data_IF_099203550115
#
_entry.id   IF_099203550115
#
_cell.length_a   1.000
_cell.length_b   1.000
_cell.length_c   1.000
_cell.angle_alpha   90.00
_cell.angle_beta   90.00
_cell.angle_gamma   90.00
#
_symmetry.space_group_name_H-M   'P 1'
#
loop_
_entity.id
_entity.type
_entity.pdbx_description
1 polymer ?
#
# COMPACT_ATOMS: atom_id res chain seq x y z
N UNK A 1 -2.96 -9.72 -2.04
CA UNK A 1 -2.47 -9.00 -0.79
C UNK A 1 -3.52 -8.61 -0.37
N UNK A 2 -3.76 -8.30 0.98
CA UNK A 2 -4.92 -7.74 1.61
C UNK A 2 -4.12 -6.43 2.16
N UNK A 3 -4.54 -5.47 2.00
CA UNK A 3 -3.99 -4.17 2.93
C UNK A 3 -5.45 -3.39 3.60
N UNK A 4 -5.44 -4.17 4.99
CA UNK A 4 -6.45 -2.70 5.86
C UNK A 4 -6.17 -1.75 6.07
N UNK A 5 -6.91 -0.91 5.68
CA UNK A 5 -6.82 0.60 6.17
C UNK A 5 -7.61 0.85 7.17
N UNK A 6 -7.49 2.20 7.74
CA UNK A 6 -8.58 2.83 8.91
C UNK A 6 -10.06 2.53 7.83
N UNK A 7 -10.56 2.71 7.33
CA UNK A 7 -12.01 2.71 6.54
C UNK A 7 -12.20 1.67 5.25
N UNK A 8 -11.27 0.88 5.03
CA UNK A 8 -11.08 0.14 4.18
C UNK A 8 -10.42 -0.24 3.98
N UNK A 9 -10.37 -1.60 3.23
CA UNK A 9 -9.86 -2.71 2.81
C UNK A 9 -9.27 -2.96 1.39
N UNK A 10 -7.99 -3.06 0.64
CA UNK A 10 -7.78 -3.03 -0.66
C UNK A 10 -7.40 -4.60 -0.91
N UNK A 11 -7.81 -5.18 -1.90
CA UNK A 11 -7.46 -6.15 -2.68
C UNK A 11 -7.06 -6.36 -3.76
N UNK A 12 -5.46 -7.15 -3.68
CA UNK A 12 -4.79 -7.52 -4.77
C UNK A 12 -4.01 -8.42 -5.57
N UNK A 13 -4.44 -8.93 -6.51
CA UNK A 13 -4.75 -10.76 -6.66
C UNK A 13 -3.46 -9.91 -7.65
N UNK A 14 -2.03 -10.97 -7.49
CA UNK A 14 -1.25 -11.02 -8.59
C UNK A 14 -1.18 -12.52 -9.18
N UNK A 15 -1.05 -12.99 -10.48
CA UNK A 15 -0.17 -13.62 -11.24
C UNK A 15 0.84 -13.45 -11.84
N UNK A 16 2.35 -13.93 -11.23
CA UNK A 16 3.40 -14.31 -11.82
C UNK A 16 4.13 -12.73 -11.62
N UNK A 17 4.00 -12.35 -10.72
CA UNK A 17 4.20 -10.72 -10.70
C UNK A 17 2.99 -9.93 -11.10
N UNK A 18 2.36 -10.07 -11.85
CA UNK A 18 1.34 -9.26 -12.67
C UNK A 18 0.17 -8.83 -11.86
N UNK A 19 -0.28 -7.97 -11.53
CA UNK A 19 -1.83 -7.72 -10.98
C UNK A 19 -2.65 -7.67 -11.80
N UNK A 20 -3.85 -8.69 -11.67
CA UNK A 20 -4.68 -9.37 -11.84
C UNK A 20 -6.10 -8.46 -11.51
N UNK A 21 -6.15 -8.17 -10.81
CA UNK A 21 -7.87 -7.57 -9.69
C UNK A 21 -7.14 -6.66 -8.70
N UNK A 22 -7.66 -5.58 -8.83
CA UNK A 22 -7.77 -4.64 -7.68
C UNK A 22 -9.20 -4.60 -7.56
N UNK A 23 -9.58 -4.61 -5.80
CA UNK A 23 -10.95 -4.53 -5.31
C UNK A 23 -10.93 -3.73 -4.32
N UNK A 24 -11.87 -2.66 -3.74
CA UNK A 24 -11.78 -2.02 -2.95
C UNK A 24 -13.06 -2.51 -1.77
N UNK A 25 -13.00 -2.75 -0.66
CA UNK A 25 -14.07 -3.33 0.03
C UNK A 25 -14.53 -2.39 1.43
N UNK A 26 -15.24 -0.97 1.41
CA UNK A 26 -15.66 -0.32 2.33
C UNK A 26 -15.79 -1.13 4.10
N UNK A 27 -14.82 -1.80 4.21
CA UNK A 27 -14.37 -1.76 5.69
C UNK A 27 -13.00 -1.96 6.17
N UNK A 28 -13.15 -1.38 7.27
CA UNK A 28 -11.29 -1.23 7.65
C UNK A 28 -11.34 -1.55 9.17
N UNK A 29 -10.36 -1.19 9.77
CA UNK A 29 -9.83 -1.31 10.92
C UNK A 29 -10.75 -0.39 12.08
N UNK A 30 -11.09 0.84 11.78
CA UNK A 30 -12.31 1.52 12.53
C UNK A 30 -13.32 0.68 12.90
N UNK A 31 -14.07 -0.01 12.23
CA UNK A 31 -15.15 -1.18 12.72
C UNK A 31 -14.79 -2.16 13.70
N UNK A 32 -13.87 -2.39 14.06
CA UNK A 32 -13.29 -3.40 15.18
C UNK A 32 -12.69 -2.17 16.32
N UNK A 33 -12.14 -0.59 15.96
CA UNK A 33 -11.95 -0.15 17.17
C UNK A 33 -13.24 0.28 18.01
N UNK A 34 -14.24 0.36 16.98
CA UNK A 34 -15.71 1.13 17.38
C UNK A 34 -15.81 0.30 18.21
N UNK A 35 -16.30 -1.15 17.92
CA UNK A 35 -16.36 -2.40 18.51
C UNK A 35 -15.87 -2.85 19.86
N UNK A 36 -14.61 -2.40 20.13
CA UNK A 36 -14.08 -2.27 21.49
C UNK A 36 -14.25 -1.22 22.19
N UNK A 37 -14.45 0.29 21.42
CA UNK A 37 -15.15 1.21 22.17
C UNK A 37 -16.27 0.93 23.00
N UNK A 38 -17.34 0.50 21.91
CA UNK A 38 -18.41 0.37 22.87
C UNK A 38 -18.72 -0.89 23.67
N UNK A 39 -17.86 -2.06 23.59
CA UNK A 39 -17.64 -3.25 24.26
C UNK A 39 -17.20 -2.96 25.69
N UNK A 40 -16.10 -1.98 26.09
CA UNK A 40 -15.12 -1.74 27.08
C UNK A 40 -15.68 -0.49 27.41
N UNK A 41 -16.30 0.69 26.47
CA UNK A 41 -16.33 2.27 27.32
C UNK A 41 -15.03 2.80 27.18
N UNK A 42 -14.49 3.20 26.01
CA UNK A 42 -13.19 2.69 26.16
C UNK A 42 -13.02 4.30 24.83
N UNK A 43 -12.21 5.45 25.12
CA UNK A 43 -11.97 6.41 23.97
C UNK A 43 -10.71 5.99 22.63
N UNK A 44 -11.15 6.50 21.74
CA UNK A 44 -10.26 6.31 20.34
C UNK A 44 -8.86 5.29 20.59
N UNK A 45 -8.27 6.46 21.01
CA UNK A 45 -6.72 5.70 21.55
C UNK A 45 -6.41 4.72 22.60
N UNK A 46 -7.69 4.52 23.25
CA UNK A 46 -6.99 3.25 24.61
C UNK A 46 -7.92 1.85 23.71
N UNK A 47 -8.90 2.29 22.83
CA UNK A 47 -9.08 0.93 22.39
C UNK A 47 -8.39 0.31 21.44
N UNK A 48 -7.61 1.18 20.23
CA UNK A 48 -6.37 0.81 19.62
C UNK A 48 -5.14 0.23 20.12
N UNK A 49 -4.43 0.75 21.43
CA UNK A 49 -3.51 0.65 22.39
C UNK A 49 -4.03 -0.62 22.58
N UNK A 50 -5.27 -1.13 23.44
CA UNK A 50 -6.04 -2.50 23.62
C UNK A 50 -5.81 -3.50 22.31
N UNK A 51 -6.45 -3.54 21.06
CA UNK A 51 -6.41 -3.90 20.09
C UNK A 51 -4.63 -4.72 19.98
N UNK A 52 -3.49 -3.93 20.31
CA UNK A 52 -2.36 -3.82 19.81
C UNK A 52 -1.84 -4.86 20.94
N UNK A 53 -2.19 -4.66 22.21
CA UNK A 53 -2.11 -5.59 23.31
C UNK A 53 -2.27 -6.83 24.11
N UNK A 54 -3.41 -6.60 23.14
CA UNK A 54 -3.97 -7.96 23.90
C UNK A 54 -4.97 -8.88 22.70
N UNK A 55 -4.84 -10.20 23.29
CA UNK A 55 -6.00 -10.83 21.65
C UNK A 55 -6.76 -10.78 22.10
N UNK A 56 -8.31 -9.79 21.36
CA UNK A 56 -9.42 -9.84 22.02
C UNK A 56 -10.22 -10.35 20.66
N UNK A 57 -9.52 -10.65 19.69
CA UNK A 57 -10.09 -11.35 18.52
C UNK A 57 -10.18 -12.94 18.63
N UNK A 58 -10.89 -13.81 18.59
CA UNK A 58 -11.67 -15.29 18.30
C UNK A 58 -10.79 -15.47 17.43
N UNK A 59 -10.33 -16.92 17.07
CA UNK A 59 -9.78 -17.51 15.75
C UNK A 59 -10.93 -17.69 15.35
N UNK A 60 -12.60 -17.21 15.42
CA UNK A 60 -13.30 -17.95 14.20
C UNK A 60 -14.65 -16.93 14.88
N UNK A 61 -15.36 -16.83 13.87
CA UNK A 61 -16.75 -16.36 14.09
C UNK A 61 -17.61 -16.99 15.08
N UNK A 62 -17.64 -16.60 16.45
CA UNK A 62 -18.19 -17.30 17.48
C UNK A 62 -19.31 -16.89 18.49
N UNK A 63 -20.01 -15.36 18.09
CA UNK A 63 -20.62 -14.43 18.41
C UNK A 63 -20.23 -13.56 19.44
N UNK A 64 -19.00 -13.48 19.83
CA UNK A 64 -18.19 -12.45 20.24
C UNK A 64 -17.95 -10.67 19.23
N UNK A 65 -18.37 -9.95 20.45
CA UNK A 65 -18.87 -8.85 19.58
C UNK A 65 -17.93 -8.06 18.74
N UNK A 66 -16.81 -8.07 19.07
CA UNK A 66 -15.25 -7.99 19.10
C UNK A 66 -14.86 -8.44 17.73
N UNK A 67 -15.10 -9.76 17.72
CA UNK A 67 -14.78 -10.46 16.21
C UNK A 67 -16.11 -10.44 15.52
N UNK A 68 -17.22 -10.56 15.79
CA UNK A 68 -18.31 -10.05 14.96
C UNK A 68 -18.27 -8.96 14.21
N UNK A 69 -17.84 -7.69 14.81
CA UNK A 69 -17.79 -6.79 13.90
C UNK A 69 -16.67 -6.82 12.56
N UNK A 70 -16.24 -7.51 12.52
CA UNK A 70 -15.07 -8.50 11.02
C UNK A 70 -15.90 -9.12 10.12
N UNK A 71 -17.19 -9.55 10.53
CA UNK A 71 -18.03 -10.25 9.56
C UNK A 71 -18.20 -9.84 8.24
N UNK A 72 -18.54 -9.33 7.76
CA UNK A 72 -18.96 -8.06 7.07
C UNK A 72 -17.69 -7.87 6.20
N UNK A 73 -16.46 -7.46 6.94
CA UNK A 73 -15.44 -7.52 5.87
C UNK A 73 -14.73 -9.11 5.49
N UNK A 74 -14.40 -9.59 5.76
CA UNK A 74 -13.98 -10.99 5.80
C UNK A 74 -15.39 -11.92 5.26
N UNK A 75 -16.44 -11.29 4.85
CA UNK A 75 -17.62 -11.77 3.92
C UNK A 75 -17.30 -11.58 2.54
N UNK A 76 -16.92 -9.81 2.81
CA UNK A 76 -16.77 -9.10 1.13
C UNK A 76 -15.52 -9.74 0.80
N UNK A 77 -14.69 -9.88 1.36
CA UNK A 77 -12.97 -10.31 0.92
C UNK A 77 -12.96 -11.58 0.08
N UNK A 78 -13.80 -12.82 0.62
CA UNK A 78 -14.36 -13.70 0.36
C UNK A 78 -14.81 -13.64 -0.99
N UNK A 79 -15.99 -12.98 -0.87
CA UNK A 79 -16.84 -12.67 -2.20
C UNK A 79 -15.85 -12.27 -3.37
N UNK A 80 -14.73 -11.36 -3.27
CA UNK A 80 -13.89 -11.53 -4.16
C UNK A 80 -13.18 -12.46 -4.37
N UNK A 81 -12.75 -13.12 -3.57
CA UNK A 81 -11.70 -14.03 -3.96
C UNK A 81 -12.74 -15.51 -5.20
N UNK A 82 -13.72 -15.74 -4.51
CA UNK A 82 -14.67 -16.62 -4.86
C UNK A 82 -14.73 -15.93 -6.40
N UNK A 83 -15.31 -14.67 -6.74
CA UNK A 83 -15.20 -14.16 -8.15
C UNK A 83 -14.29 -14.28 -9.12
N UNK A 84 -12.84 -14.12 -8.22
CA UNK A 84 -12.01 -14.13 -8.97
C UNK A 84 -11.30 -15.59 -9.20
N UNK A 85 -11.56 -16.59 -8.70
CA UNK A 85 -11.27 -18.03 -8.24
C UNK A 85 -12.49 -18.62 -9.47
N UNK A 86 -13.59 -18.27 -9.62
CA UNK A 86 -14.59 -18.99 -10.45
C UNK A 86 -14.48 -18.47 -11.98
N UNK A 87 -13.79 -17.30 -11.85
CA UNK A 87 -13.63 -16.25 -13.59
C UNK A 87 -12.79 -17.16 -13.98
N UNK A 88 -11.77 -17.09 -13.71
CA UNK A 88 -10.35 -17.53 -13.95
C UNK A 88 -9.71 -18.91 -14.36
N UNK A 89 -10.85 -19.69 -13.28
CA UNK A 89 -10.50 -20.95 -13.03
C UNK A 89 -8.80 -21.65 -12.47
N UNK A 90 -8.19 -20.33 -11.58
CA UNK A 90 -7.38 -20.87 -10.39
C UNK A 90 -7.57 -20.47 -9.69
N UNK A 91 -6.69 -21.07 -8.47
CA UNK A 91 -6.91 -21.14 -7.21
C UNK A 91 -5.62 -20.12 -6.47
N UNK A 92 -6.11 -19.29 -4.99
CA UNK A 92 -5.30 -18.56 -4.55
C UNK A 92 -4.25 -19.74 -3.39
N UNK A 93 -3.19 -19.33 -3.71
CA UNK A 93 -2.71 -20.34 -3.00
C UNK A 93 -2.12 -19.67 -1.77
N UNK A 94 -2.41 -18.52 -1.39
CA UNK A 94 -1.93 -17.73 -0.08
C UNK A 94 -1.77 -16.14 -0.50
N UNK A 95 -2.58 -15.25 0.96
CA UNK A 95 -2.66 -14.05 1.22
C UNK A 95 -1.27 -13.75 2.21
N UNK A 96 -1.24 -12.20 2.13
CA UNK A 96 -0.05 -11.63 2.47
C UNK A 96 -1.24 -9.96 3.00
N UNK A 97 -0.96 -10.36 4.28
CA UNK A 97 -1.96 -9.63 5.18
C UNK A 97 -0.44 -7.85 5.69
N UNK A 98 -1.04 -6.79 4.72
CA UNK A 98 0.01 -5.60 5.11
C UNK A 98 -0.99 -4.10 5.75
N UNK A 99 -0.50 -3.38 6.33
CA UNK A 99 -1.46 -2.37 6.57
C UNK A 99 -1.41 -2.27 8.21
N UNK A 100 -2.28 -1.01 8.64
CA UNK A 100 -2.05 -0.91 9.77
C UNK A 100 -2.46 -2.33 10.71
N UNK A 101 -3.39 -2.96 10.43
CA UNK A 101 -3.89 -4.63 10.60
C UNK A 101 -3.10 -5.49 10.75
N UNK A 102 -1.90 -5.60 10.62
CA UNK A 102 -0.63 -6.04 10.49
C UNK A 102 -0.40 -6.48 12.61
N UNK A 103 -0.24 -4.98 13.10
CA UNK A 103 -0.49 -4.82 14.42
C UNK A 103 -1.36 -5.67 15.30
N UNK A 104 -2.41 -6.22 14.66
CA UNK A 104 -3.18 -6.37 15.46
C UNK A 104 -3.37 -7.96 16.19
N UNK A 105 -3.33 -8.65 17.51
CA UNK A 105 -3.43 -9.70 17.80
C UNK A 105 -4.43 -10.48 17.42
N UNK A 106 -4.27 -11.91 16.73
CA UNK A 106 -5.26 -12.61 16.25
C UNK A 106 -6.19 -12.43 15.27
N UNK A 107 -5.67 -11.13 14.28
CA UNK A 107 -6.12 -10.74 13.28
C UNK A 107 -5.94 -11.48 11.88
N UNK A 108 -4.71 -12.08 11.80
CA UNK A 108 -4.37 -13.13 10.64
C UNK A 108 -4.88 -14.43 11.06
N UNK A 109 -5.40 -14.74 11.93
CA UNK A 109 -5.37 -16.13 12.59
C UNK A 109 -6.73 -16.48 12.31
N UNK A 110 -7.82 -15.45 12.49
CA UNK A 110 -9.35 -15.12 11.79
C UNK A 110 -9.42 -14.99 10.45
N UNK A 111 -8.54 -14.46 9.86
CA UNK A 111 -8.84 -14.25 8.29
C UNK A 111 -8.46 -15.43 7.97
N UNK A 112 -7.59 -16.04 8.73
CA UNK A 112 -6.86 -17.17 7.52
C UNK A 112 -8.20 -18.50 7.76
N UNK A 113 -8.32 -18.58 9.25
CA UNK A 113 -9.57 -19.31 8.81
C UNK A 113 -11.09 -19.00 8.51
N UNK A 114 -11.39 -17.55 8.23
CA UNK A 114 -12.35 -17.75 7.80
C UNK A 114 -12.60 -17.43 6.35
N UNK A 115 -10.93 -17.00 5.61
CA UNK A 115 -10.97 -17.67 3.78
C UNK A 115 -10.18 -18.55 3.54
N UNK A 116 -10.66 -19.82 4.45
CA UNK A 116 -9.89 -21.33 4.35
C UNK A 116 -8.45 -21.19 3.75
N UNK A 117 -7.61 -20.28 3.57
CA UNK A 117 -6.26 -19.92 3.06
C UNK A 117 -5.10 -19.43 3.84
N UNK A 118 -3.51 -19.78 4.09
CA UNK A 118 -2.87 -19.47 4.42
C UNK A 118 -2.72 -17.62 4.28
N UNK A 119 -2.55 -17.04 5.51
CA UNK A 119 -2.64 -15.65 5.66
C UNK A 119 -0.79 -15.04 6.30
N UNK A 120 -0.23 -14.59 5.86
CA UNK A 120 1.23 -14.33 6.14
C UNK A 120 1.07 -12.80 6.19
N UNK A 121 1.83 -12.50 7.59
CA UNK A 121 1.87 -11.09 8.01
C UNK A 121 3.17 -10.38 7.27
N UNK A 122 3.34 -9.40 6.82
CA UNK A 122 4.09 -8.59 6.09
C UNK A 122 5.27 -7.99 7.19
N UNK A 123 5.94 -8.50 7.92
CA UNK A 123 6.60 -7.24 8.68
C UNK A 123 7.83 -6.60 8.77
N UNK A 124 8.41 -6.92 7.53
CA UNK A 124 9.37 -6.55 6.88
C UNK A 124 9.73 -6.91 5.40
N UNK A 125 10.34 -5.05 4.80
CA UNK A 125 9.87 -5.19 3.60
C UNK A 125 11.16 -5.51 2.76
N UNK A 126 11.70 -7.08 2.42
CA UNK A 126 12.90 -7.13 2.08
C UNK A 126 13.25 -6.07 0.95
N UNK A 127 14.76 -5.38 0.38
CA UNK A 127 15.30 -4.74 -0.14
C UNK A 127 15.11 -3.47 0.07
N UNK A 128 14.67 -2.87 1.06
CA UNK A 128 14.45 -1.65 1.56
C UNK A 128 15.40 -1.33 2.71
N UNK A 129 16.33 -0.51 2.40
CA UNK A 129 17.39 -0.18 3.81
C UNK A 129 16.81 1.77 4.13
N UNK A 130 16.70 1.02 5.26
CA UNK A 130 16.16 2.93 6.04
C UNK A 130 18.11 3.19 6.46
N UNK A 131 17.45 4.43 6.04
CA UNK A 131 19.11 5.41 6.41
C UNK A 131 19.03 5.21 8.22
N UNK A 132 20.68 5.27 8.50
CA UNK A 132 20.78 5.22 10.07
C UNK A 132 20.21 6.35 10.56
N UNK A 133 19.83 7.62 9.85
CA UNK A 133 18.76 8.86 10.78
C UNK A 133 17.83 8.77 10.30
N UNK A 134 17.03 7.65 9.76
CA UNK A 134 15.57 7.81 10.01
C UNK A 134 14.67 7.08 11.31
N UNK A 135 14.21 8.07 11.71
CA UNK A 135 14.08 7.66 13.40
C UNK A 135 12.19 6.50 13.34
N UNK A 136 12.47 6.32 12.21
CA UNK A 136 11.17 5.20 11.91
C UNK A 136 11.97 3.69 12.29
N UNK A 137 10.95 2.85 13.05
CA UNK A 137 10.63 1.35 13.07
C UNK A 137 10.45 0.76 11.91
N UNK A 138 11.50 -0.59 11.26
CA UNK A 138 11.03 -1.09 10.00
C UNK A 138 8.96 -1.54 10.65
N UNK A 139 8.97 -2.02 11.16
CA UNK A 139 7.66 -2.55 11.48
C UNK A 139 6.70 -1.76 10.77
N UNK A 140 7.08 0.01 10.66
CA UNK A 140 6.23 1.19 10.80
C UNK A 140 6.25 1.13 9.14
N UNK A 141 6.87 0.55 8.42
CA UNK A 141 7.22 0.48 7.08
C UNK A 141 6.07 -0.55 6.31
N UNK A 142 5.82 -1.38 6.84
CA UNK A 142 4.12 -2.01 6.04
C UNK A 142 3.94 -1.23 6.12
N UNK A 143 3.21 -0.34 6.73
CA UNK A 143 1.98 0.31 6.79
C UNK A 143 1.99 1.64 5.72
N UNK A 144 3.31 1.96 5.05
CA UNK A 144 3.30 2.81 4.07
C UNK A 144 3.79 2.57 2.70
N UNK A 145 3.48 1.09 2.54
CA UNK A 145 3.97 0.30 1.15
C UNK A 145 3.11 1.17 0.00
N UNK A 146 2.31 1.56 0.01
CA UNK A 146 1.61 2.62 -1.42
C UNK A 146 2.63 3.64 -1.54
N UNK A 147 2.83 4.08 -0.14
CA UNK A 147 4.02 5.55 -0.02
C UNK A 147 5.38 5.31 -1.03
N UNK A 148 5.82 4.10 -0.57
CA UNK A 148 6.82 3.42 -0.51
C UNK A 148 7.33 2.79 -2.06
N UNK A 149 5.90 2.26 -2.69
CA UNK A 149 5.57 2.09 -4.34
C UNK A 149 5.89 3.10 -4.89
N UNK A 150 5.14 4.20 -4.84
CA UNK A 150 5.33 5.35 -5.68
C UNK A 150 6.65 6.15 -5.68
N UNK A 151 7.14 5.84 -5.00
CA UNK A 151 9.09 6.63 -4.80
C UNK A 151 9.69 5.29 -5.52
N UNK A 152 8.85 4.43 -5.57
CA UNK A 152 10.30 3.68 -6.47
C UNK A 152 10.12 3.58 -8.05
N UNK A 153 8.43 3.44 -7.95
CA UNK A 153 8.17 3.01 -9.53
C UNK A 153 7.49 4.48 -9.73
N UNK A 154 8.00 5.92 -9.88
CA UNK A 154 7.16 7.22 -9.67
C UNK A 154 6.27 6.80 -10.96
N UNK A 155 4.50 7.50 -10.53
CA UNK A 155 3.84 7.51 -12.23
C UNK A 155 4.01 9.13 -12.40
N UNK A 156 4.53 9.31 -13.53
CA UNK A 156 4.87 10.62 -14.40
C UNK A 156 3.53 10.95 -14.40
N UNK A 157 3.54 12.14 -14.70
CA UNK A 157 1.71 12.93 -14.19
C UNK A 157 2.10 14.02 -15.53
N UNK A 158 2.98 14.70 -16.15
CA UNK A 158 3.42 15.52 -16.85
C UNK A 158 2.94 15.03 -17.86
N UNK A 159 2.54 15.22 -19.02
CA UNK A 159 2.10 15.27 -20.16
C UNK A 159 3.46 14.63 -21.09
N UNK A 160 4.28 14.31 -21.58
CA UNK A 160 4.95 13.78 -22.47
C UNK A 160 5.18 15.25 -23.01
N UNK A 161 4.53 15.99 -23.96
CA UNK A 161 4.60 17.41 -24.89
C UNK A 161 5.35 18.40 -24.10
N UNK A 162 5.02 18.50 -22.78
CA UNK A 162 5.68 19.01 -21.74
C UNK A 162 7.19 18.68 -21.36
N UNK A 163 7.43 17.84 -21.25
CA UNK A 163 8.77 17.62 -21.08
C UNK A 163 9.85 17.38 -22.49
N UNK A 164 8.95 17.13 -23.87
CA UNK A 164 9.54 17.52 -24.84
C UNK A 164 9.95 18.92 -25.18
N UNK A 165 8.78 19.85 -24.84
CA UNK A 165 8.95 21.05 -25.05
C UNK A 165 9.91 21.69 -24.12
N UNK A 166 10.06 21.40 -22.43
CA UNK A 166 10.94 21.42 -21.63
C UNK A 166 12.37 21.55 -22.58
N UNK A 167 12.25 20.39 -22.93
CA UNK A 167 14.14 20.04 -23.20
C UNK A 167 14.17 20.65 -24.57
N UNK A 168 13.43 20.48 -25.35
CA UNK A 168 13.82 21.67 -26.59
C UNK A 168 13.82 23.17 -26.37
N UNK A 169 13.43 23.67 -25.47
CA UNK A 169 13.57 24.97 -24.86
C UNK A 169 15.37 25.17 -24.66
N UNK A 170 15.57 24.41 -23.53
CA UNK A 170 16.97 23.93 -23.01
C UNK A 170 18.13 23.91 -24.49
N UNK A 171 17.90 23.01 -25.30
CA UNK A 171 18.48 23.02 -26.32
C UNK A 171 18.64 24.02 -27.18
N UNK A 172 17.70 24.82 -27.61
CA UNK A 172 17.71 25.87 -28.01
C UNK A 172 18.64 27.00 -27.20
N UNK A 173 18.94 27.05 -26.17
CA UNK A 173 19.28 27.50 -25.58
C UNK A 173 21.16 27.48 -25.85
N UNK A 174 21.17 26.56 -25.68
CA UNK A 174 22.43 25.84 -25.65
C UNK A 174 22.61 26.22 -27.04
N UNK A 175 22.00 25.96 -28.00
CA UNK A 175 22.50 26.00 -29.75
C UNK A 175 22.86 27.83 -29.53
N UNK A 176 21.74 28.31 -29.17
CA UNK A 176 22.08 30.12 -29.61
C UNK A 176 23.51 30.33 -28.67
N UNK A 177 23.71 30.08 -27.55
CA UNK A 177 24.55 30.69 -27.05
C UNK A 177 26.13 30.29 -27.81
N UNK A 178 26.12 29.17 -28.25
CA UNK A 178 27.30 28.12 -28.83
C UNK A 178 27.52 29.04 -30.07
N UNK A 179 25.96 29.62 -31.13
CA UNK A 179 26.44 30.63 -32.69
C UNK A 179 26.82 31.51 -31.85
N UNK A 180 26.71 32.50 -30.77
CA UNK A 180 26.80 34.12 -30.37
C UNK A 180 28.68 33.94 -30.19
N UNK A 181 28.73 32.11 -29.43
CA UNK A 181 30.30 32.44 -28.90
C UNK A 181 31.14 31.92 -30.21
N UNK A 182 30.65 31.17 -31.27
CA UNK A 182 31.06 31.04 -32.27
C UNK A 182 31.21 32.35 -33.06
N UNK A 183 30.65 33.16 -33.21
CA UNK A 183 30.47 34.79 -33.83
C UNK A 183 31.39 35.50 -33.40
N UNK A 184 31.72 35.59 -32.16
CA UNK A 184 32.39 36.24 -31.19
C UNK A 184 33.78 35.51 -32.22
N UNK A 185 34.22 34.52 -31.34
CA UNK A 185 35.61 33.84 -32.35
C UNK A 185 36.08 34.38 -33.61
N UNK A 186 34.82 34.13 -34.30
CA UNK A 186 35.20 34.23 -35.93
C UNK A 186 35.37 35.93 -35.91
N UNK A 187 34.31 37.12 -35.35
CA UNK A 187 35.04 38.34 -35.65
C UNK A 187 36.49 38.86 -35.29
N UNK A 188 36.84 37.54 -33.60
CA UNK A 188 37.98 38.36 -33.35
C UNK A 188 39.47 37.57 -34.25
N UNK A 189 38.93 36.13 -34.89
CA UNK A 189 40.24 36.07 -36.01
C UNK A 189 40.31 36.98 -37.43
N UNK A 190 39.28 37.82 -37.58
CA UNK A 190 38.81 38.70 -38.66
C UNK A 190 39.94 40.22 -38.09
N UNK A 191 40.02 40.46 -36.81
CA UNK A 191 40.52 41.77 -36.61
C UNK A 191 42.28 41.83 -36.31
N UNK A 192 42.69 40.02 -36.00
CA UNK A 192 44.38 40.13 -36.25
C UNK A 192 44.81 39.63 -37.86
#
# INVERSE_FOLDING_TARGET
>A
VIQVENDGTVINIFKDNVLQLQRNVPYGKSMLVNAVMEKYGLKYEAATTKLQNETLLHSRFDGDEVTESLRYMASNINRVIDYYVSRNRLSIQKAYLIGHSTSIKGFATLLSNELNMPIEKVERLKNIALDKKAYVEEATLTSYVTNLGAVIDPVDFIPKRLIESGARKENTKTLIVGFVGALVVSALLVLI
#
